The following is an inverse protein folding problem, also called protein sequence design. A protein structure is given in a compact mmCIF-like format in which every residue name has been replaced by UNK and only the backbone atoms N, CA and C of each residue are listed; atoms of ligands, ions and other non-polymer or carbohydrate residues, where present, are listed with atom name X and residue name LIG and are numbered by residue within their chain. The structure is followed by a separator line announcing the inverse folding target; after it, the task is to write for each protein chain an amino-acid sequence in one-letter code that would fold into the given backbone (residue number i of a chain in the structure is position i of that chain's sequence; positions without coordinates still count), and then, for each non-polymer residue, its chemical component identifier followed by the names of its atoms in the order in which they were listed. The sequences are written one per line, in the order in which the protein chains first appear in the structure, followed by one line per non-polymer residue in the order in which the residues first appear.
data_IF_908921062813
#
_entry.id   IF_908921062813
#
_cell.length_a   1.000
_cell.length_b   1.000
_cell.length_c   1.000
_cell.angle_alpha   90.00
_cell.angle_beta   90.00
_cell.angle_gamma   90.00
#
_symmetry.space_group_name_H-M   'P 1'
#
loop_
_entity.id
_entity.type
_entity.pdbx_description
1 polymer ?
#
# COMPACT_ATOMS: atom_id res chain seq x y z
N UNK A 1 -25.08 -51.33 -14.80
CA UNK A 1 -24.24 -50.56 -14.67
C UNK A 1 -24.79 -48.92 -14.57
N UNK A 2 -24.26 -48.27 -13.30
CA UNK A 2 -24.95 -47.13 -13.45
C UNK A 2 -23.83 -45.92 -13.25
N UNK A 3 -23.57 -45.19 -14.42
CA UNK A 3 -22.75 -44.42 -14.58
C UNK A 3 -23.00 -43.39 -14.02
N UNK A 4 -21.43 -42.81 -13.54
CA UNK A 4 -20.91 -41.53 -12.26
C UNK A 4 -21.53 -40.80 -12.84
N UNK A 5 -22.35 -39.49 -11.88
CA UNK A 5 -22.17 -38.30 -12.50
C UNK A 5 -21.48 -37.09 -12.05
N UNK A 6 -20.73 -37.24 -13.01
CA UNK A 6 -19.43 -36.02 -12.73
C UNK A 6 -20.39 -34.38 -12.50
N UNK A 7 -19.98 -34.41 -11.29
CA UNK A 7 -20.46 -32.93 -10.72
C UNK A 7 -19.38 -31.90 -10.80
N UNK A 8 -19.62 -31.24 -11.98
CA UNK A 8 -19.20 -29.68 -12.61
C UNK A 8 -19.05 -28.85 -11.07
N UNK A 9 -17.92 -28.91 -10.29
CA UNK A 9 -17.67 -27.86 -9.65
C UNK A 9 -17.76 -26.01 -9.97
N UNK A 10 -18.82 -25.44 -9.47
CA UNK A 10 -18.96 -23.72 -9.85
C UNK A 10 -17.49 -23.22 -9.83
N UNK A 11 -16.84 -23.02 -10.94
CA UNK A 11 -15.81 -22.17 -11.28
C UNK A 11 -15.91 -20.78 -9.82
N UNK A 12 -15.32 -20.86 -9.31
CA UNK A 12 -14.89 -19.78 -8.01
C UNK A 12 -14.55 -18.66 -8.80
N UNK A 13 -15.68 -17.52 -9.01
CA UNK A 13 -15.10 -16.05 -9.52
C UNK A 13 -13.54 -16.22 -8.78
N UNK A 14 -12.89 -15.23 -9.52
CA UNK A 14 -11.26 -14.85 -8.86
C UNK A 14 -11.44 -13.81 -7.98
N UNK A 15 -10.52 -13.93 -7.04
CA UNK A 15 -10.46 -13.06 -5.92
C UNK A 15 -10.39 -11.63 -6.84
N UNK A 16 -10.90 -10.55 -6.74
CA UNK A 16 -10.37 -9.19 -6.93
C UNK A 16 -9.21 -8.67 -6.61
N UNK A 17 -8.92 -9.00 -5.30
CA UNK A 17 -6.94 -9.05 -5.18
C UNK A 17 -6.25 -9.76 -5.61
N UNK A 18 -6.41 -10.43 -6.14
CA UNK A 18 -5.65 -11.43 -7.08
C UNK A 18 -4.99 -10.62 -8.37
N UNK A 19 -6.14 -10.03 -9.19
CA UNK A 19 -6.24 -9.01 -10.32
C UNK A 19 -5.07 -7.71 -10.28
N UNK A 20 -5.42 -7.49 -8.89
CA UNK A 20 -4.48 -5.99 -8.39
C UNK A 20 -3.00 -6.34 -8.17
N UNK A 21 -3.06 -7.26 -7.11
CA UNK A 21 -1.52 -8.23 -7.26
C UNK A 21 -0.61 -8.28 -8.52
N UNK A 22 -1.65 -9.11 -9.40
CA UNK A 22 -0.78 -9.00 -10.70
C UNK A 22 -0.64 -8.03 -11.50
N UNK A 23 -1.05 -6.80 -11.49
CA UNK A 23 -0.91 -5.54 -11.80
C UNK A 23 0.59 -5.08 -11.07
N UNK A 24 0.34 -5.30 -9.96
CA UNK A 24 1.42 -4.93 -8.73
C UNK A 24 3.04 -4.97 -9.06
N UNK A 25 2.61 -6.63 -9.21
CA UNK A 25 3.42 -7.65 -10.07
C UNK A 25 4.39 -7.09 -11.40
N UNK A 26 3.14 -7.00 -12.02
CA UNK A 26 3.74 -6.44 -13.52
C UNK A 26 4.58 -5.22 -13.71
N UNK A 27 4.14 -3.99 -12.64
CA UNK A 27 4.80 -2.85 -12.21
C UNK A 27 5.39 -3.09 -11.81
N UNK A 28 5.96 -3.92 -10.50
CA UNK A 28 7.63 -3.72 -9.82
C UNK A 28 8.82 -4.47 -11.11
N UNK A 29 8.06 -5.24 -11.77
CA UNK A 29 8.99 -5.70 -12.92
C UNK A 29 9.31 -4.74 -13.75
N UNK A 30 8.72 -3.36 -14.15
CA UNK A 30 9.40 -2.26 -14.52
C UNK A 30 10.48 -1.19 -13.86
N UNK A 31 10.08 -1.87 -12.32
CA UNK A 31 11.15 -0.94 -12.05
C UNK A 31 12.36 -1.79 -10.89
N UNK A 32 12.49 -2.80 -10.97
CA UNK A 32 13.23 -3.71 -10.00
C UNK A 32 14.25 -3.41 -9.96
N UNK A 33 14.53 -3.05 -11.32
CA UNK A 33 15.96 -3.03 -11.57
C UNK A 33 16.38 -1.90 -11.62
N UNK A 34 15.79 -0.70 -11.06
CA UNK A 34 16.60 0.41 -10.50
C UNK A 34 17.00 1.21 -9.28
N UNK A 35 18.37 0.78 -8.85
CA UNK A 35 18.44 1.29 -7.42
C UNK A 35 18.05 2.43 -7.40
N UNK A 36 17.36 2.73 -6.53
CA UNK A 36 16.78 3.60 -5.42
C UNK A 36 16.59 3.43 -4.38
N UNK A 37 17.78 4.29 -3.48
CA UNK A 37 17.64 4.40 -2.03
C UNK A 37 16.28 4.72 -1.57
N UNK A 38 16.33 4.59 0.37
CA UNK A 38 14.81 4.78 0.38
C UNK A 38 15.30 6.49 1.24
N UNK A 39 15.10 7.92 0.61
CA UNK A 39 15.97 8.83 0.83
C UNK A 39 17.42 8.94 -0.06
N UNK A 40 17.02 9.61 -0.73
CA UNK A 40 18.14 10.13 -1.56
C UNK A 40 18.37 11.84 -1.52
N UNK A 41 19.35 12.10 -2.77
CA UNK A 41 19.38 13.64 -2.70
C UNK A 41 20.93 14.27 -2.17
N UNK A 42 20.51 15.82 -2.39
CA UNK A 42 21.71 16.53 -1.97
C UNK A 42 22.17 16.78 -0.25
N UNK A 43 20.74 16.94 0.49
CA UNK A 43 20.73 17.07 2.06
C UNK A 43 20.18 15.99 2.88
N UNK A 44 20.47 14.30 3.07
CA UNK A 44 19.40 13.06 3.66
C UNK A 44 19.00 13.78 5.20
N UNK A 45 19.98 14.53 5.87
CA UNK A 45 19.50 14.64 7.32
C UNK A 45 18.42 15.48 7.19
N UNK A 46 18.17 16.85 6.34
CA UNK A 46 17.22 17.21 6.45
C UNK A 46 16.25 16.95 5.55
N UNK A 47 16.09 16.25 4.58
CA UNK A 47 14.94 14.84 3.95
C UNK A 47 14.34 14.63 5.37
N UNK A 48 15.42 13.09 6.07
CA UNK A 48 14.69 12.64 6.97
C UNK A 48 13.84 14.06 8.32
N UNK A 49 14.46 14.51 8.18
CA UNK A 49 14.00 15.83 9.52
C UNK A 49 12.50 16.19 8.59
N UNK A 50 12.41 16.56 7.25
CA UNK A 50 11.25 17.20 6.79
C UNK A 50 9.63 15.75 6.86
N UNK A 51 10.68 14.43 6.34
CA UNK A 51 9.64 13.49 6.35
C UNK A 51 9.12 13.06 7.59
N UNK A 52 9.85 13.03 8.59
CA UNK A 52 9.16 12.75 10.10
C UNK A 52 8.30 14.10 10.37
N UNK A 53 8.42 14.72 10.06
CA UNK A 53 7.64 16.41 10.49
C UNK A 53 6.32 16.19 9.84
N UNK A 54 6.43 15.69 8.68
CA UNK A 54 5.38 15.31 7.68
C UNK A 54 4.46 14.02 7.88
N UNK A 55 5.13 12.95 8.48
CA UNK A 55 4.61 11.89 9.13
C UNK A 55 3.84 11.93 10.07
N UNK A 56 4.17 12.83 11.08
CA UNK A 56 3.44 13.76 12.21
C UNK A 56 2.40 14.36 12.17
N UNK A 57 2.55 15.14 11.00
CA UNK A 57 0.96 15.82 10.38
C UNK A 57 0.66 15.26 9.97
N UNK A 58 0.19 14.23 9.33
CA UNK A 58 -0.66 12.81 8.37
C UNK A 58 -1.29 12.41 9.52
N UNK A 59 -0.41 11.75 10.13
CA UNK A 59 -0.80 11.57 11.63
C UNK A 59 -1.90 12.05 12.62
N UNK A 60 -1.35 13.16 12.78
CA UNK A 60 -2.66 14.43 12.98
C UNK A 60 -4.27 14.66 12.73
N UNK A 61 -3.81 14.80 11.10
CA UNK A 61 -4.87 15.06 9.81
C UNK A 61 -6.10 13.41 10.04
N UNK A 62 -5.12 12.45 10.13
CA UNK A 62 -5.96 11.18 10.24
C UNK A 62 -6.63 10.77 11.82
N UNK A 63 -6.27 11.29 12.71
CA UNK A 63 -6.77 10.97 14.31
C UNK A 63 -7.44 11.97 14.10
N UNK A 64 -7.77 13.34 13.00
CA UNK A 64 -8.99 14.29 13.37
C UNK A 64 -9.85 13.61 12.70
N UNK A 65 -9.81 13.14 11.20
CA UNK A 65 -10.56 12.48 10.29
C UNK A 65 -11.19 11.48 10.88
N UNK A 66 -11.10 10.35 11.43
CA UNK A 66 -11.36 9.62 11.96
C UNK A 66 -12.05 10.21 13.52
N UNK A 67 -12.44 11.12 14.08
CA UNK A 67 -12.90 11.01 15.55
C UNK A 67 -14.09 12.00 14.96
N UNK A 68 -13.81 12.23 13.49
CA UNK A 68 -15.00 13.07 12.56
C UNK A 68 -15.67 11.88 11.64
N UNK A 69 -15.50 10.74 11.58
CA UNK A 69 -16.11 9.80 10.32
C UNK A 69 -15.65 10.28 9.47
N UNK A 70 -14.97 11.02 9.04
CA UNK A 70 -14.09 11.33 8.05
C UNK A 70 -12.90 10.46 7.51
N UNK A 71 -12.87 9.51 7.92
CA UNK A 71 -11.85 8.59 7.33
C UNK A 71 -11.30 8.38 6.10
N UNK A 72 -9.98 8.17 5.23
CA UNK A 72 -9.47 8.13 4.07
C UNK A 72 -8.92 7.48 3.45
N UNK A 73 -8.02 7.11 2.91
CA UNK A 73 -7.26 5.90 2.57
C UNK A 73 -5.97 6.87 2.00
N UNK A 74 -5.90 8.01 1.67
CA UNK A 74 -4.96 9.52 1.15
C UNK A 74 -3.99 9.38 2.92
N UNK A 75 -5.08 10.15 3.73
CA UNK A 75 -3.88 9.78 5.24
C UNK A 75 -3.55 9.13 5.46
N UNK A 76 -4.36 7.44 5.61
CA UNK A 76 -3.10 6.45 5.65
C UNK A 76 -2.05 6.21 5.32
N UNK A 77 -2.10 6.30 3.97
CA UNK A 77 -0.98 6.03 3.15
C UNK A 77 0.30 6.94 2.88
N UNK A 78 -0.01 8.47 3.33
CA UNK A 78 0.77 9.38 2.82
C UNK A 78 1.22 9.34 4.73
N UNK A 79 0.99 8.85 5.69
CA UNK A 79 1.66 8.84 7.31
C UNK A 79 2.32 7.73 6.79
N UNK A 80 1.92 6.71 6.40
CA UNK A 80 3.23 5.19 6.63
C UNK A 80 4.22 5.55 5.47
N UNK A 81 3.56 6.64 4.19
CA UNK A 81 4.74 6.50 3.18
C UNK A 81 6.20 7.47 3.81
N UNK A 82 5.63 8.53 4.50
CA UNK A 82 6.51 9.48 4.91
C UNK A 82 6.92 9.01 6.16
N UNK A 83 6.71 8.17 7.16
CA UNK A 83 7.66 7.28 8.27
C UNK A 83 8.53 6.15 7.45
N UNK A 84 7.95 5.89 6.38
CA UNK A 84 9.26 4.71 5.20
C UNK A 84 10.12 5.85 5.30
N UNK A 85 9.83 6.85 4.61
CA UNK A 85 10.89 8.06 3.96
C UNK A 85 12.14 8.79 5.04
N UNK A 86 11.47 9.08 6.46
CA UNK A 86 12.28 9.13 7.19
C UNK A 86 13.35 8.25 8.06
N UNK A 87 12.73 6.70 8.16
CA UNK A 87 13.53 5.93 8.21
C UNK A 87 14.95 5.32 7.89
N UNK A 88 15.54 6.33 7.01
CA UNK A 88 16.74 5.81 5.92
C UNK A 88 17.90 4.71 6.64
N UNK A 89 18.00 5.05 7.90
CA UNK A 89 18.67 4.57 9.09
C UNK A 89 18.61 3.02 9.15
N UNK A 90 16.99 2.88 9.32
CA UNK A 90 16.39 1.71 9.87
C UNK A 90 15.69 1.17 8.63
N UNK A 91 16.45 -0.04 7.79
CA UNK A 91 15.92 -0.45 6.57
C UNK A 91 14.59 -1.58 7.20
N UNK A 92 14.85 -2.37 8.20
CA UNK A 92 13.46 -2.71 9.05
C UNK A 92 12.20 -2.04 8.87
N UNK A 93 12.28 -1.00 9.83
CA UNK A 93 11.55 -0.15 9.75
C UNK A 93 10.36 0.59 8.43
N UNK A 94 11.50 0.81 7.94
CA UNK A 94 11.10 1.12 6.39
C UNK A 94 10.45 0.55 5.23
N UNK A 95 11.38 -0.89 5.57
CA UNK A 95 10.42 -1.97 4.82
C UNK A 95 8.70 -2.08 5.30
N UNK A 96 8.63 -2.41 6.78
CA UNK A 96 7.30 -2.48 7.02
C UNK A 96 6.48 -0.84 7.22
N UNK A 97 6.66 0.37 7.05
CA UNK A 97 5.95 1.24 6.62
C UNK A 97 5.90 1.18 5.18
N UNK A 98 6.78 0.44 4.10
CA UNK A 98 6.24 0.42 2.64
C UNK A 98 5.59 -0.59 2.55
N UNK A 99 5.18 -1.45 2.83
CA UNK A 99 4.62 -2.56 3.45
C UNK A 99 2.99 -2.51 3.68
N UNK A 100 2.98 -1.32 4.53
CA UNK A 100 1.57 -0.71 4.68
C UNK A 100 0.99 0.17 3.82
N UNK A 101 1.92 1.11 2.98
CA UNK A 101 2.12 1.47 1.99
C UNK A 101 1.15 0.88 1.03
N UNK A 102 1.98 -0.48 0.22
CA UNK A 102 0.71 -1.25 -0.45
C UNK A 102 -0.30 -1.83 0.02
N UNK A 103 -0.27 -2.07 1.05
CA UNK A 103 -1.47 -3.24 1.72
C UNK A 103 -2.72 -2.12 1.49
N UNK A 104 -2.51 -0.82 1.79
CA UNK A 104 -3.35 0.12 1.66
C UNK A 104 -3.67 0.60 0.89
N UNK A 105 -2.73 0.78 -0.67
CA UNK A 105 -3.12 1.09 -2.02
C UNK A 105 -3.91 -0.17 -2.50
N UNK A 106 -3.77 -1.23 -1.94
CA UNK A 106 -4.41 -2.76 -2.52
C UNK A 106 -5.84 -2.51 -2.15
N UNK A 107 -6.13 -2.46 -0.71
CA UNK A 107 -7.46 -1.87 -0.36
C UNK A 107 -8.24 -0.76 -0.57
N UNK A 108 -7.39 0.07 -1.30
CA UNK A 108 -8.24 1.32 -1.52
C UNK A 108 -8.29 1.38 -3.13
N UNK A 109 -7.45 0.24 -3.94
CA UNK A 109 -8.35 -0.02 -5.19
C UNK A 109 -9.32 -1.07 -5.36
N UNK A 110 -9.29 -1.46 -4.60
CA UNK A 110 -10.39 -2.38 -4.65
C UNK A 110 -11.54 -2.24 -3.44
N UNK A 111 -11.47 -1.16 -2.93
CA UNK A 111 -12.93 -0.59 -2.47
C UNK A 111 -13.49 0.73 -4.09
N UNK A 112 -12.27 1.11 -4.40
CA UNK A 112 -12.66 1.96 -5.73
C UNK A 112 -13.36 0.89 -7.04
N UNK A 113 -12.89 0.32 -7.55
CA UNK A 113 -13.35 -0.96 -8.08
C UNK A 113 -14.67 -1.49 -8.07
N UNK A 114 -15.02 -1.77 -6.29
CA UNK A 114 -16.63 -2.09 -5.92
C UNK A 114 -17.61 -1.11 -6.33
N UNK A 115 -16.99 0.38 -6.01
CA UNK A 115 -18.12 1.61 -6.10
C UNK A 115 -18.31 1.41 -7.62
N UNK A 116 -17.42 1.52 -8.94
CA UNK A 116 -17.13 1.59 -10.03
C UNK A 116 -18.28 0.53 -10.43
N UNK A 117 -18.62 -0.66 -10.18
CA UNK A 117 -19.52 -1.84 -10.12
C UNK A 117 -21.02 -1.67 -9.79
#
# INVERSE_FOLDING_TARGET
MTAPKTTKRPARKPDPVTAILANVKATHRSVADKRMPIGGGHNPAKARRYFAEEADRWAFIKMTRDKAELSGWDAELLEQLFHALAETGHPETAKFHLEKVAAYAVAAIGQLDREAA
#
